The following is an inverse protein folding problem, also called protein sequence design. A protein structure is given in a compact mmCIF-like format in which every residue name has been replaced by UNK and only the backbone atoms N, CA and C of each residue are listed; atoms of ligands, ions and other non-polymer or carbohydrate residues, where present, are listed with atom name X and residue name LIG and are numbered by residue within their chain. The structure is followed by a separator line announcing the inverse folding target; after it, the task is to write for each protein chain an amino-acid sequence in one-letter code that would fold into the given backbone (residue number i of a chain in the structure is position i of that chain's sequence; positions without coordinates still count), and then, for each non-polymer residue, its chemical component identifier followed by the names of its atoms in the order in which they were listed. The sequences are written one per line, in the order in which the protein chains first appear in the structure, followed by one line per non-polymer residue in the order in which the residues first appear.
data_IF_015430041269
#
_entry.id   IF_015430041269
#
_cell.length_a   1.000
_cell.length_b   1.000
_cell.length_c   1.000
_cell.angle_alpha   90.00
_cell.angle_beta   90.00
_cell.angle_gamma   90.00
#
_symmetry.space_group_name_H-M   'P 1'
#
loop_
_entity.id
_entity.type
_entity.pdbx_description
1 polymer ?
#
# COMPACT_ATOMS: atom_id res chain seq x y z
N UNK A 1 -14.05 -27.36 46.61
CA UNK A 1 -13.66 -25.79 46.41
C UNK A 1 -12.25 -25.35 45.79
N UNK A 2 -11.10 -25.98 46.11
CA UNK A 2 -9.84 -25.94 45.43
C UNK A 2 -10.09 -26.30 44.11
N UNK A 3 -10.88 -27.93 43.53
CA UNK A 3 -10.82 -28.35 42.66
C UNK A 3 -11.73 -27.02 41.22
N UNK A 4 -12.60 -26.56 41.81
CA UNK A 4 -13.63 -25.42 41.37
C UNK A 4 -12.62 -24.36 40.75
N UNK A 5 -12.09 -23.98 41.84
CA UNK A 5 -11.15 -22.54 41.44
C UNK A 5 -9.55 -22.85 40.65
N UNK A 6 -9.23 -23.64 40.40
CA UNK A 6 -8.56 -24.50 39.33
C UNK A 6 -8.73 -24.80 38.10
N UNK A 7 -10.17 -25.02 38.06
CA UNK A 7 -10.97 -24.78 36.85
C UNK A 7 -11.11 -23.72 36.03
N UNK A 8 -12.07 -22.77 36.85
CA UNK A 8 -11.96 -21.63 36.51
C UNK A 8 -10.23 -20.98 36.51
N UNK A 9 -9.71 -21.05 37.24
CA UNK A 9 -8.32 -20.79 36.32
C UNK A 9 -7.58 -21.11 35.16
N UNK A 10 -7.98 -21.91 34.94
CA UNK A 10 -7.83 -22.98 33.59
C UNK A 10 -8.19 -22.29 32.48
N UNK A 11 -10.25 -22.15 32.52
CA UNK A 11 -10.71 -21.64 31.57
C UNK A 11 -10.08 -20.17 31.36
N UNK A 12 -10.02 -19.55 32.26
CA UNK A 12 -9.82 -17.88 32.41
C UNK A 12 -8.32 -17.79 31.33
N UNK A 13 -7.45 -18.54 31.52
CA UNK A 13 -5.79 -19.03 30.87
C UNK A 13 -5.94 -19.28 29.05
N UNK A 14 -7.19 -19.71 28.69
CA UNK A 14 -7.43 -20.58 27.31
C UNK A 14 -7.85 -18.99 26.97
N UNK A 15 -8.62 -17.92 27.57
CA UNK A 15 -8.94 -16.92 26.77
C UNK A 15 -8.23 -16.00 26.11
N UNK A 16 -6.87 -15.97 26.88
CA UNK A 16 -5.31 -15.13 26.51
C UNK A 16 -4.93 -16.05 25.58
N UNK A 17 -4.83 -17.61 24.97
CA UNK A 17 -4.19 -18.14 24.24
C UNK A 17 -4.31 -17.78 22.57
N UNK A 18 -5.78 -17.05 22.54
CA UNK A 18 -6.43 -16.45 21.57
C UNK A 18 -5.75 -15.31 20.40
N UNK A 19 -4.86 -14.34 21.29
CA UNK A 19 -4.70 -13.04 20.86
C UNK A 19 -3.28 -13.26 20.16
N UNK A 20 -2.50 -14.10 20.09
CA UNK A 20 -1.02 -14.15 19.48
C UNK A 20 -1.05 -14.54 17.79
N UNK A 21 -1.62 -13.82 17.31
CA UNK A 21 -1.16 -13.61 15.75
C UNK A 21 -0.02 -13.27 15.75
N UNK A 22 1.04 -13.96 15.06
CA UNK A 22 2.45 -13.51 14.90
C UNK A 22 2.02 -11.93 14.00
N UNK A 23 2.42 -11.10 14.32
CA UNK A 23 2.35 -9.54 13.44
C UNK A 23 3.80 -10.02 12.49
N UNK A 24 3.17 -9.09 11.21
CA UNK A 24 4.56 -9.42 10.23
C UNK A 24 5.53 -8.43 10.40
N UNK A 25 6.78 -8.95 10.18
CA UNK A 25 8.07 -7.97 10.70
C UNK A 25 7.86 -7.04 10.60
N UNK A 26 7.42 -6.61 9.52
CA UNK A 26 7.65 -5.10 8.88
C UNK A 26 7.06 -4.21 9.87
N UNK A 27 6.00 -4.63 10.20
CA UNK A 27 4.82 -4.37 11.00
C UNK A 27 5.31 -3.03 12.25
N UNK A 28 5.42 -1.80 13.04
CA UNK A 28 5.91 -1.07 13.96
C UNK A 28 7.91 -0.31 13.32
N UNK A 29 8.04 -0.95 12.18
CA UNK A 29 9.06 -0.65 11.58
C UNK A 29 9.54 0.29 10.51
N UNK A 30 10.22 1.57 10.63
CA UNK A 30 10.36 2.80 10.11
C UNK A 30 10.15 2.55 8.38
N UNK A 31 9.93 2.95 8.00
CA UNK A 31 9.35 2.86 6.54
C UNK A 31 10.85 3.86 5.58
N UNK A 32 11.69 3.28 5.51
CA UNK A 32 13.17 3.73 4.89
C UNK A 32 12.70 4.45 3.73
N UNK A 33 12.26 4.02 2.62
CA UNK A 33 11.65 3.70 1.13
C UNK A 33 10.92 3.66 0.80
N UNK A 34 9.93 4.15 -0.34
CA UNK A 34 9.17 3.72 -1.37
C UNK A 34 9.46 3.88 -2.68
N UNK A 35 9.37 2.45 -3.36
CA UNK A 35 9.69 2.28 -4.40
C UNK A 35 8.53 1.56 -5.56
N UNK A 36 8.91 1.65 -6.71
CA UNK A 36 8.09 1.65 -7.93
C UNK A 36 8.70 0.64 -8.68
N UNK A 37 8.14 0.02 -8.97
CA UNK A 37 8.54 -1.08 -10.26
C UNK A 37 7.25 -1.14 -11.25
N UNK A 38 7.71 -1.08 -13.05
CA UNK A 38 6.72 -0.68 -13.81
C UNK A 38 6.22 0.56 -14.30
N UNK A 39 7.01 1.71 -13.59
CA UNK A 39 6.97 2.84 -14.42
C UNK A 39 6.95 3.13 -16.06
N UNK A 40 6.32 3.66 -16.28
CA UNK A 40 6.50 3.69 -18.34
C UNK A 40 6.51 5.54 -18.16
N UNK A 41 5.28 6.00 -18.27
CA UNK A 41 5.18 7.22 -18.61
C UNK A 41 4.96 8.50 -16.94
N UNK A 42 4.50 7.90 -16.27
CA UNK A 42 4.83 8.72 -14.80
C UNK A 42 6.01 9.17 -14.17
N UNK A 43 6.49 9.63 -13.83
CA UNK A 43 7.79 9.86 -12.93
C UNK A 43 7.54 9.56 -11.99
N UNK A 44 8.98 9.01 -11.49
CA UNK A 44 8.83 9.06 -9.92
C UNK A 44 8.73 9.98 -9.09
N UNK A 45 9.57 11.35 -9.30
CA UNK A 45 9.45 12.50 -8.72
C UNK A 45 7.70 13.07 -8.95
N UNK A 46 6.82 12.41 -9.76
CA UNK A 46 4.93 13.30 -9.65
C UNK A 46 5.16 12.39 -8.22
N UNK A 47 5.40 10.82 -8.12
CA UNK A 47 4.78 10.30 -6.72
C UNK A 47 5.56 11.06 -5.46
N UNK A 48 6.75 11.72 -5.45
CA UNK A 48 7.11 11.85 -4.81
C UNK A 48 6.14 12.98 -3.52
N UNK A 49 5.57 13.75 -4.32
CA UNK A 49 4.48 14.94 -3.17
C UNK A 49 2.89 13.80 -2.36
N UNK A 50 3.12 12.41 -2.82
CA UNK A 50 2.17 11.44 -2.32
C UNK A 50 3.37 10.61 -1.34
N UNK A 51 4.35 10.14 -1.42
CA UNK A 51 5.16 9.28 -0.46
C UNK A 51 5.60 10.06 0.46
N UNK A 52 6.52 11.09 0.21
CA UNK A 52 7.45 11.53 0.79
C UNK A 52 6.84 11.67 2.91
N UNK A 53 5.75 12.43 2.56
CA UNK A 53 4.77 12.07 4.46
C UNK A 53 5.30 10.39 5.03
N UNK A 54 5.24 10.03 4.67
CA UNK A 54 5.00 8.51 5.25
C UNK A 54 7.23 8.12 5.22
N UNK A 55 7.56 8.84 4.93
CA UNK A 55 9.16 8.33 4.91
C UNK A 55 9.43 8.69 6.36
N UNK A 56 10.36 7.75 7.14
CA UNK A 56 10.57 8.01 8.16
C UNK A 56 9.27 7.27 9.73
N UNK A 57 8.37 7.00 8.74
CA UNK A 57 7.26 6.60 9.72
C UNK A 57 7.26 5.33 10.34
N UNK A 58 6.67 5.11 11.15
CA UNK A 58 6.47 3.34 11.80
C UNK A 58 5.24 3.47 10.83
N UNK A 59 5.72 1.61 10.27
CA UNK A 59 4.36 1.21 9.44
C UNK A 59 3.65 0.76 10.68
N UNK A 60 2.11 1.14 10.31
CA UNK A 60 1.28 0.87 10.27
C UNK A 60 0.11 0.29 9.45
N UNK A 61 -1.20 -0.74 9.66
CA UNK A 61 -2.01 -1.07 8.82
C UNK A 61 -2.83 0.43 8.35
N UNK A 62 -3.09 1.15 9.00
CA UNK A 62 -4.09 2.91 9.14
C UNK A 62 -2.98 3.28 8.20
N UNK A 63 -1.55 3.56 8.50
CA UNK A 63 -0.78 4.36 7.19
C UNK A 63 -0.51 3.67 6.13
N UNK A 64 -0.71 2.60 6.06
CA UNK A 64 -0.44 2.08 4.74
C UNK A 64 -1.90 2.28 4.01
N UNK A 65 -2.93 1.87 4.56
CA UNK A 65 -4.14 1.91 3.73
C UNK A 65 -4.27 3.63 3.31
N UNK A 66 -3.92 4.45 4.18
CA UNK A 66 -3.75 5.97 3.57
C UNK A 66 -2.95 6.20 2.65
N UNK A 67 -1.59 5.49 2.39
CA UNK A 67 -0.60 5.51 1.42
C UNK A 67 -1.08 4.94 0.11
N UNK A 68 -2.07 3.78 0.32
CA UNK A 68 -2.65 3.23 -0.51
C UNK A 68 -3.70 3.95 -0.88
N UNK A 69 -4.66 4.82 -0.57
CA UNK A 69 -5.53 5.09 -0.79
C UNK A 69 -5.25 6.59 -1.88
N UNK A 70 -4.55 6.96 -1.31
CA UNK A 70 -3.27 8.11 -1.94
C UNK A 70 -3.17 7.69 -3.42
N UNK A 71 -2.77 6.62 -3.12
CA UNK A 71 -1.83 6.08 -4.75
C UNK A 71 -3.32 5.38 -5.52
N UNK A 72 -4.44 5.28 -4.89
CA UNK A 72 -5.03 5.01 -5.95
C UNK A 72 -6.26 5.92 -6.64
N UNK A 73 -5.96 7.09 -5.57
CA UNK A 73 -6.39 8.33 -6.06
C UNK A 73 -6.26 9.40 -6.99
N UNK A 74 -4.59 9.00 -7.90
CA UNK A 74 -4.21 9.11 -8.63
C UNK A 74 -4.52 9.06 -10.04
N UNK A 75 -5.35 8.25 -9.73
CA UNK A 75 -5.88 7.29 -11.13
C UNK A 75 -4.42 6.88 -12.07
N UNK A 76 -3.62 6.78 -11.98
CA UNK A 76 -2.53 6.97 -12.54
C UNK A 76 -2.27 5.38 -13.44
N UNK A 77 -2.83 4.42 -12.10
CA UNK A 77 -2.65 2.89 -12.10
C UNK A 77 -3.50 2.45 -12.39
N UNK A 78 -3.76 0.75 -13.35
CA UNK A 78 -4.59 0.20 -12.93
C UNK A 78 -4.58 -1.33 -12.29
N UNK A 79 -3.48 -1.47 -11.89
CA UNK A 79 -2.86 -2.32 -10.47
C UNK A 79 -1.99 -1.82 -10.12
N UNK A 80 -1.67 -2.05 -8.82
CA UNK A 80 -1.28 -1.44 -7.48
C UNK A 80 -0.35 -3.22 -6.56
N UNK A 81 -0.01 -3.41 -6.90
CA UNK A 81 0.74 -4.73 -6.21
C UNK A 81 1.63 -4.64 -4.85
N UNK A 82 1.44 -4.45 -3.57
CA UNK A 82 2.70 -4.00 -2.40
C UNK A 82 3.69 -5.12 -2.26
N UNK A 83 4.32 -4.66 -1.59
CA UNK A 83 5.44 -5.67 -1.09
C UNK A 83 5.82 -5.10 0.13
N UNK A 84 6.44 -5.53 1.13
CA UNK A 84 7.69 -4.85 2.49
C UNK A 84 9.21 -5.83 1.57
N UNK A 85 10.35 -5.04 1.65
CA UNK A 85 11.41 -5.63 1.42
C UNK A 85 12.62 -4.73 2.50
N UNK A 86 12.88 -5.79 3.47
CA UNK A 86 13.46 -5.65 4.70
C UNK A 86 14.83 -4.67 3.58
N UNK A 87 15.44 -3.41 4.75
CA UNK A 87 16.72 -2.90 4.16
C UNK A 87 17.68 -3.45 4.44
N UNK A 88 17.97 -4.57 5.71
CA UNK A 88 18.60 -5.33 5.88
C UNK A 88 18.57 -7.02 6.31
N UNK A 89 19.45 -7.82 6.30
CA UNK A 89 19.28 -9.10 6.92
C UNK A 89 18.12 -9.38 8.54
N UNK A 90 18.71 -8.06 9.29
CA UNK A 90 17.90 -7.55 10.36
C UNK A 90 16.44 -7.63 10.61
N UNK A 91 16.01 -6.59 9.33
CA UNK A 91 14.69 -6.24 8.93
C UNK A 91 14.09 -4.88 10.08
N UNK A 92 15.64 -4.03 9.84
CA UNK A 92 15.77 -2.37 10.70
C UNK A 92 14.48 -1.74 10.34
N UNK A 93 14.18 -1.69 9.14
CA UNK A 93 13.32 -0.71 8.77
C UNK A 93 12.79 -1.57 7.31
N UNK A 94 12.13 -1.23 6.79
CA UNK A 94 11.43 -1.59 5.87
C UNK A 94 10.97 -0.79 4.58
N UNK A 95 11.10 -1.14 3.20
CA UNK A 95 11.17 -0.20 1.89
C UNK A 95 9.86 -1.02 1.75
N UNK A 96 9.19 -0.25 0.97
CA UNK A 96 7.48 -0.49 0.94
C UNK A 96 7.99 -0.11 -1.16
N UNK A 97 7.73 -1.69 -1.45
CA UNK A 97 8.13 -1.63 -3.32
C UNK A 97 6.39 -1.70 -3.53
N UNK A 98 5.92 -1.24 -4.46
CA UNK A 98 5.05 -1.27 -5.50
C UNK A 98 5.25 -1.51 -6.69
N UNK A 99 4.39 -2.89 -7.12
CA UNK A 99 4.81 -3.14 -8.43
C UNK A 99 3.27 -2.55 -9.00
N UNK A 100 3.43 -1.89 -10.13
CA UNK A 100 2.28 -1.10 -10.90
C UNK A 100 2.17 -1.43 -12.44
N UNK A 101 0.99 -1.33 -12.55
CA UNK A 101 0.83 -1.22 -13.82
C UNK A 101 -0.21 0.29 -14.25
N UNK A 102 0.41 0.94 -15.18
CA UNK A 102 0.05 2.15 -15.75
C UNK A 102 -1.23 2.28 -16.73
N UNK A 103 -2.53 2.91 -16.48
CA UNK A 103 -3.20 3.23 -17.41
C UNK A 103 -2.73 3.64 -18.46
N UNK A 104 -3.57 2.82 -19.73
CA UNK A 104 -2.73 3.45 -21.01
C UNK A 104 -2.78 5.01 -21.26
N UNK A 105 -1.91 5.69 -21.53
CA UNK A 105 -2.19 6.99 -22.35
C UNK A 105 -2.65 7.24 -23.76
N UNK A 106 -3.70 8.32 -23.54
CA UNK A 106 -4.21 8.04 -25.08
C UNK A 106 -3.15 9.38 -25.68
N UNK A 107 -2.87 8.24 -27.00
CA UNK A 107 -1.75 8.61 -27.97
C UNK A 107 -2.51 9.37 -29.32
N UNK A 108 -3.91 8.68 -29.48
CA UNK A 108 -4.15 9.94 -30.63
C UNK A 108 -6.05 9.40 -30.72
N UNK A 109 -6.94 10.82 -30.98
CA UNK A 109 -8.05 10.67 -31.27
C UNK A 109 -8.13 11.39 -31.94
N UNK A 110 -8.82 9.97 -33.24
CA UNK A 110 -9.49 10.65 -34.62
C UNK A 110 -11.19 10.46 -34.51
N UNK A 111 -11.67 11.31 -35.16
CA UNK A 111 -13.56 11.95 -35.20
C UNK A 111 -13.28 11.80 -37.03
N UNK A 112 -14.08 10.83 -37.35
CA UNK A 112 -14.30 10.53 -38.70
C UNK A 112 -16.22 10.62 -38.83
N UNK A 113 -16.45 11.18 -39.80
CA UNK A 113 -18.04 11.13 -40.03
C UNK A 113 -18.84 12.70 -39.67
N UNK A 114 -17.83 13.48 -38.88
CA UNK A 114 -18.09 14.73 -38.38
C UNK A 114 -18.29 15.73 -39.07
N UNK A 115 -19.22 15.61 -40.13
CA UNK A 115 -18.84 16.78 -41.65
C UNK A 115 -19.79 18.10 -41.02
N UNK A 116 -20.73 18.18 -40.24
CA UNK A 116 -21.83 18.91 -39.53
C UNK A 116 -21.29 20.04 -38.17
N UNK A 117 -20.31 19.51 -37.79
CA UNK A 117 -19.80 19.56 -36.38
C UNK A 117 -18.68 20.30 -36.82
N UNK A 118 -18.14 21.69 -36.08
CA UNK A 118 -16.75 22.32 -36.41
C UNK A 118 -15.95 21.30 -35.42
N UNK A 119 -14.56 21.77 -35.58
CA UNK A 119 -12.96 20.67 -34.54
C UNK A 119 -13.80 21.84 -33.64
N UNK A 120 -13.94 23.12 -33.14
CA UNK A 120 -14.08 23.23 -31.52
C UNK A 120 -15.28 23.17 -30.85
N UNK A 121 -16.29 21.83 -31.19
CA UNK A 121 -17.52 21.62 -30.72
C UNK A 121 -16.76 20.02 -30.68
N UNK A 122 -16.00 19.54 -30.69
CA UNK A 122 -15.69 17.87 -30.81
C UNK A 122 -14.57 17.67 -29.34
#
# INVERSE_FOLDING_TARGET
MRTRIIAVLLALSAVFAFAQQSEDWYVGKPIKDITFEGLKHVKSTELEGVTSPFIGRLFTDALFWDLQGRLYGLEYFDVISPSAVPVDQAGSAVILKFTVKEKPVIARIDFVGNNSLRKNEL
#
